data_IF_858823071648
#
_entry.id   IF_858823071648
#
_cell.length_a   1.000
_cell.length_b   1.000
_cell.length_c   1.000
_cell.angle_alpha   90.00
_cell.angle_beta   90.00
_cell.angle_gamma   90.00
#
_symmetry.space_group_name_H-M   'P 1'
#
loop_
_entity.id
_entity.type
_entity.pdbx_description
1 polymer ?
#
# COMPACT_ATOMS: atom_id res chain seq x y z
N UNK A 1 7.91 -17.64 4.01
CA UNK A 1 9.31 -18.06 3.39
C UNK A 1 9.85 -17.30 2.44
N UNK A 2 11.07 -17.66 1.32
CA UNK A 2 11.87 -17.03 1.01
C UNK A 2 11.65 -17.65 -1.09
N UNK A 3 11.89 -17.03 -1.64
CA UNK A 3 11.36 -17.83 -3.32
C UNK A 3 12.74 -18.14 -3.57
N UNK A 4 12.99 -19.79 -4.04
CA UNK A 4 13.98 -19.88 -4.71
C UNK A 4 14.46 -19.76 -5.92
N UNK A 5 13.59 -19.02 -6.79
CA UNK A 5 13.46 -18.92 -8.11
C UNK A 5 13.60 -17.16 -8.47
N UNK A 6 12.41 -16.48 -7.57
CA UNK A 6 12.47 -15.19 -8.01
C UNK A 6 13.14 -14.02 -6.76
N UNK A 7 13.84 -13.10 -7.10
CA UNK A 7 14.48 -12.16 -7.00
C UNK A 7 13.40 -11.46 -5.90
N UNK A 8 14.16 -10.55 -4.60
CA UNK A 8 12.82 -9.68 -4.45
C UNK A 8 12.55 -8.73 -5.19
N UNK A 9 11.24 -8.24 -5.44
CA UNK A 9 11.19 -6.88 -6.42
C UNK A 9 11.44 -5.69 -5.47
N UNK A 10 11.12 -4.52 -6.38
CA UNK A 10 12.16 -3.43 -5.79
C UNK A 10 11.65 -2.79 -4.55
N UNK A 11 9.96 -2.91 -4.10
CA UNK A 11 9.03 -2.55 -3.52
C UNK A 11 9.60 -3.65 -1.84
N UNK A 12 9.76 -5.14 -2.16
CA UNK A 12 9.90 -5.74 -0.85
C UNK A 12 11.78 -5.30 -0.45
N UNK A 13 12.63 -4.87 -1.09
CA UNK A 13 14.39 -4.41 -1.38
C UNK A 13 14.48 -3.72 -0.05
N UNK A 14 15.36 -3.87 1.28
CA UNK A 14 15.27 -3.71 2.05
C UNK A 14 14.58 -3.60 3.07
N UNK A 15 13.35 -4.53 3.10
CA UNK A 15 12.18 -4.67 3.94
C UNK A 15 12.21 -6.15 3.95
N UNK A 16 12.45 -7.41 3.75
CA UNK A 16 13.05 -8.66 3.72
C UNK A 16 14.22 -8.69 3.39
N UNK A 17 14.46 -9.63 4.70
CA UNK A 17 15.89 -10.50 4.81
C UNK A 17 16.46 -10.98 3.55
N UNK A 18 17.18 -10.35 2.85
CA UNK A 18 18.02 -10.92 1.61
C UNK A 18 17.35 -10.62 0.29
N UNK A 19 17.81 -11.10 -0.71
CA UNK A 19 17.85 -10.96 -1.94
C UNK A 19 16.35 -11.38 -2.96
N UNK A 20 15.99 -12.27 -2.11
CA UNK A 20 14.49 -13.56 -2.70
C UNK A 20 12.97 -12.72 -2.58
N UNK A 21 12.02 -12.72 -3.29
CA UNK A 21 10.94 -12.49 -3.22
C UNK A 21 10.17 -13.39 -1.54
N UNK A 22 10.16 -12.32 -0.53
CA UNK A 22 9.84 -13.25 0.66
C UNK A 22 8.10 -13.11 0.49
N UNK A 23 7.63 -14.36 1.07
CA UNK A 23 5.89 -14.52 1.43
C UNK A 23 5.57 -15.06 2.84
N UNK A 24 4.09 -14.34 3.32
CA UNK A 24 3.61 -13.87 2.50
C UNK A 24 3.55 -12.11 2.01
N UNK A 25 2.63 -11.18 1.73
CA UNK A 25 3.01 -9.53 1.50
C UNK A 25 1.77 -9.49 2.96
N UNK A 26 0.68 -10.55 3.08
CA UNK A 26 -0.33 -9.78 3.93
C UNK A 26 -0.98 -10.97 4.88
N UNK A 27 -1.26 -11.24 6.09
CA UNK A 27 -1.87 -12.13 6.72
C UNK A 27 -3.30 -12.08 6.97
N UNK A 28 -4.32 -13.15 6.94
CA UNK A 28 -5.23 -13.06 7.38
C UNK A 28 -5.98 -13.86 8.53
N UNK A 29 -7.02 -14.28 9.41
CA UNK A 29 -7.06 -15.26 9.50
C UNK A 29 -7.18 -16.60 8.85
N UNK A 30 -6.86 -17.64 9.40
CA UNK A 30 -6.63 -19.03 9.04
C UNK A 30 -6.70 -20.29 9.60
N UNK A 31 -7.04 -19.95 10.90
CA UNK A 31 -6.59 -21.23 11.84
C UNK A 31 -8.14 -21.57 11.81
N UNK A 32 -8.17 -23.11 12.05
CA UNK A 32 -9.13 -23.77 11.96
C UNK A 32 -9.52 -24.27 13.72
N UNK A 33 -8.79 -23.36 14.50
CA UNK A 33 -9.48 -23.31 15.74
C UNK A 33 -10.35 -22.13 16.15
N UNK A 34 -10.35 -20.77 15.13
CA UNK A 34 -10.79 -19.42 15.37
C UNK A 34 -11.50 -19.97 13.21
N UNK A 35 -12.76 -20.73 13.19
CA UNK A 35 -13.03 -20.98 11.59
C UNK A 35 -13.96 -19.88 11.59
N UNK A 36 -14.22 -19.72 10.27
CA UNK A 36 -15.41 -18.92 9.55
C UNK A 36 -16.30 -19.98 9.38
N UNK A 37 -17.51 -19.62 9.24
CA UNK A 37 -18.84 -20.94 9.02
C UNK A 37 -19.09 -20.55 7.65
N UNK A 38 -19.18 -21.40 6.56
CA UNK A 38 -19.67 -21.40 5.26
C UNK A 38 -20.54 -22.26 5.52
N UNK A 39 -21.50 -21.69 4.38
CA UNK A 39 -23.09 -23.07 3.88
C UNK A 39 -22.20 -23.47 2.80
N UNK A 40 -22.29 -24.66 2.84
CA UNK A 40 -22.17 -25.57 1.56
C UNK A 40 -23.22 -26.49 1.57
N UNK A 41 -23.94 -26.66 0.02
CA UNK A 41 -25.17 -27.80 -0.25
C UNK A 41 -26.08 -27.51 1.10
N UNK A 42 -26.31 -26.65 1.67
CA UNK A 42 -27.34 -26.03 2.60
C UNK A 42 -26.46 -26.57 4.34
N UNK A 43 -25.26 -27.44 4.12
CA UNK A 43 -24.77 -27.31 5.69
C UNK A 43 -23.94 -26.57 5.75
N UNK A 44 -23.72 -26.46 7.28
CA UNK A 44 -22.54 -25.31 7.77
C UNK A 44 -21.37 -26.26 8.20
N UNK A 45 -20.45 -25.57 7.79
CA UNK A 45 -18.76 -25.75 7.98
C UNK A 45 -17.46 -24.92 8.46
N UNK A 46 -17.19 -25.59 9.41
CA UNK A 46 -16.21 -24.72 9.88
C UNK A 46 -14.93 -24.66 9.20
N UNK A 47 -14.44 -23.52 8.29
CA UNK A 47 -13.27 -23.35 7.43
C UNK A 47 -12.47 -22.64 7.99
N UNK A 48 -11.02 -23.29 7.91
CA UNK A 48 -9.69 -22.25 7.84
C UNK A 48 -8.64 -22.23 6.58
N UNK A 49 -8.05 -22.13 7.03
CA UNK A 49 -6.52 -22.03 5.51
C UNK A 49 -6.41 -20.91 5.35
N UNK A 50 -5.19 -20.78 4.74
CA UNK A 50 -5.25 -19.32 4.03
C UNK A 50 -5.77 -19.42 2.67
N UNK A 51 -6.83 -20.15 2.59
CA UNK A 51 -7.67 -20.03 1.36
C UNK A 51 -8.92 -19.50 1.74
N UNK A 52 -9.33 -19.36 3.08
CA UNK A 52 -10.50 -18.26 3.44
C UNK A 52 -9.89 -17.02 3.65
N UNK A 53 -8.15 -16.82 3.89
CA UNK A 53 -7.64 -15.21 3.99
C UNK A 53 -7.95 -14.70 2.72
N UNK A 54 -7.90 -15.70 1.13
CA UNK A 54 -7.58 -14.84 0.34
C UNK A 54 -8.71 -14.21 -0.29
N UNK A 55 -9.82 -14.77 -0.08
CA UNK A 55 -11.10 -13.98 -1.00
C UNK A 55 -11.42 -13.06 0.05
N UNK A 56 -11.21 -12.87 1.33
CA UNK A 56 -10.97 -11.77 2.30
C UNK A 56 -9.93 -10.53 2.17
N UNK A 57 -8.79 -10.92 1.75
CA UNK A 57 -8.07 -10.19 0.86
C UNK A 57 -8.27 -9.48 -0.24
N UNK A 58 -8.84 -10.12 -1.00
CA UNK A 58 -9.81 -9.59 -2.47
C UNK A 58 -11.46 -8.70 -2.00
N UNK A 59 -11.61 -9.10 -1.49
CA UNK A 59 -12.56 -8.48 -1.05
C UNK A 59 -12.22 -6.73 -0.18
N UNK A 60 -11.03 -6.58 0.49
CA UNK A 60 -10.79 -5.40 0.97
C UNK A 60 -9.57 -4.61 0.11
N UNK A 61 -9.74 -5.17 -1.01
CA UNK A 61 -8.74 -4.76 -2.40
C UNK A 61 -10.12 -3.87 -3.23
N UNK A 62 -11.19 -4.59 -3.26
CA UNK A 62 -12.36 -3.97 -3.89
C UNK A 62 -12.84 -2.69 -3.16
N UNK A 63 -12.87 -3.10 -1.68
CA UNK A 63 -13.17 -1.62 -1.24
C UNK A 63 -12.29 -0.45 -1.44
N UNK A 64 -10.90 -0.63 -1.37
CA UNK A 64 -10.02 -0.04 -1.63
C UNK A 64 -10.24 0.68 -3.27
N UNK A 65 -10.34 0.09 -4.39
CA UNK A 65 -10.79 0.28 -5.83
C UNK A 65 -12.24 1.34 -5.57
N UNK A 66 -13.26 0.51 -4.98
CA UNK A 66 -14.33 1.62 -4.47
C UNK A 66 -13.89 2.96 -4.24
N UNK A 67 -13.20 2.89 -3.05
CA UNK A 67 -12.51 4.31 -2.10
C UNK A 67 -12.02 5.21 -3.14
N UNK A 68 -10.98 4.70 -3.56
CA UNK A 68 -10.37 5.34 -4.12
C UNK A 68 -10.92 6.05 -5.85
N UNK A 69 -12.51 5.27 -6.37
CA UNK A 69 -12.66 5.71 -7.31
C UNK A 69 -11.89 5.24 -8.76
N UNK A 70 -11.14 3.80 -8.90
CA UNK A 70 -10.40 3.76 -9.79
C UNK A 70 -9.61 2.05 -9.80
N UNK A 71 -9.43 1.59 -9.88
CA UNK A 71 -9.21 0.00 -9.71
C UNK A 71 -6.64 0.37 -9.00
N UNK A 72 -6.80 -0.55 -8.17
CA UNK A 72 -5.52 -0.69 -7.67
C UNK A 72 -4.40 -1.02 -8.18
N UNK A 73 -4.89 -2.00 -8.75
CA UNK A 73 -3.80 -2.95 -10.01
C UNK A 73 -3.22 -3.77 -9.01
N UNK A 74 -1.89 -4.10 -9.03
CA UNK A 74 -1.06 -4.49 -8.21
C UNK A 74 -1.07 -3.47 -6.76
N UNK A 75 -1.18 -4.13 -5.92
CA UNK A 75 -1.38 -3.60 -4.25
C UNK A 75 -0.08 -3.55 -3.80
N UNK A 76 0.73 -4.31 -4.33
CA UNK A 76 2.39 -4.61 -3.57
C UNK A 76 3.03 -3.39 -2.88
N UNK A 77 3.68 -2.49 -4.32
CA UNK A 77 4.31 -1.37 -3.92
C UNK A 77 3.58 -0.60 -3.14
N UNK A 78 2.31 -0.02 -3.11
CA UNK A 78 1.86 0.52 -2.17
C UNK A 78 1.63 0.23 -0.56
N UNK A 79 1.81 -0.98 -0.45
CA UNK A 79 1.90 -1.58 0.88
C UNK A 79 3.29 -1.61 1.30
N UNK A 80 4.28 -1.73 0.67
CA UNK A 80 5.30 -1.64 0.90
C UNK A 80 6.14 -0.10 1.68
N UNK A 81 5.06 0.79 0.73
CA UNK A 81 5.30 2.33 0.53
C UNK A 81 4.87 2.48 2.00
N UNK A 82 3.71 1.98 2.14
CA UNK A 82 3.25 2.35 3.65
C UNK A 82 4.03 1.30 4.64
N UNK A 83 3.95 0.59 4.66
CA UNK A 83 5.29 -0.53 5.66
C UNK A 83 6.59 0.73 6.16
N UNK A 84 6.96 1.46 4.89
CA UNK A 84 8.35 2.44 4.90
C UNK A 84 8.39 3.95 5.24
N UNK A 85 6.28 3.83 5.79
CA UNK A 85 6.18 4.96 6.87
C UNK A 85 5.60 5.33 8.07
N UNK A 86 5.39 6.12 8.63
CA UNK A 86 4.81 6.40 9.74
C UNK A 86 3.18 5.85 9.87
N UNK A 87 3.12 5.48 8.68
CA UNK A 87 1.69 4.88 8.81
C UNK A 87 1.18 3.58 8.84
N UNK A 88 2.63 2.56 9.00
CA UNK A 88 3.09 1.33 9.52
C UNK A 88 2.39 0.58 10.62
N UNK A 89 2.18 1.04 11.82
CA UNK A 89 2.12 0.74 13.19
C UNK A 89 0.44 1.11 12.48
N UNK A 90 -0.25 1.82 12.50
CA UNK A 90 -1.61 2.09 12.13
C UNK A 90 -2.34 1.40 11.01
N UNK A 91 -1.65 1.25 10.15
CA UNK A 91 -2.07 0.41 8.82
C UNK A 91 -2.37 -1.09 8.74
N UNK A 92 -1.02 -1.68 9.42
CA UNK A 92 -1.25 -3.10 9.76
C UNK A 92 -1.38 -3.22 11.25
N UNK A 93 -1.69 -4.33 11.91
CA UNK A 93 -1.43 -5.02 12.90
C UNK A 93 -0.60 -6.21 12.78
N UNK A 94 0.47 -6.00 13.49
CA UNK A 94 1.73 -6.95 13.35
C UNK A 94 2.29 -7.87 14.25
N UNK A 95 1.92 -9.33 13.17
CA UNK A 95 1.76 -10.44 14.10
C UNK A 95 3.48 -10.81 15.14
N UNK A 96 3.89 -10.43 15.98
CA UNK A 96 5.43 -11.06 16.53
C UNK A 96 5.39 -11.62 17.43
N UNK A 97 4.74 -12.82 17.42
CA UNK A 97 5.10 -14.34 17.74
C UNK A 97 4.27 -15.14 17.58
N UNK A 98 4.75 -16.63 17.90
CA UNK A 98 4.44 -17.85 17.14
C UNK A 98 5.34 -17.86 15.70
N UNK A 99 5.11 -19.12 14.87
CA UNK A 99 5.98 -19.71 14.31
C UNK A 99 5.04 -20.44 12.56
N UNK A 100 5.46 -21.09 11.76
CA UNK A 100 4.81 -21.59 11.12
C UNK A 100 6.00 -22.82 10.49
N UNK A 101 6.63 -23.31 11.77
CA UNK A 101 7.09 -24.27 11.88
C UNK A 101 8.94 -24.36 10.84
N UNK A 102 9.05 -23.25 10.11
CA UNK A 102 10.54 -22.74 9.65
C UNK A 102 10.53 -21.47 9.75
N UNK A 103 9.45 -20.57 9.98
CA UNK A 103 10.54 -19.59 10.69
C UNK A 103 9.73 -18.95 11.96
N UNK A 104 9.90 -17.85 12.47
CA UNK A 104 8.91 -17.11 13.46
C UNK A 104 9.19 -16.03 13.05
N UNK A 105 7.55 -15.49 14.02
CA UNK A 105 7.32 -13.90 13.50
C UNK A 105 8.03 -13.35 14.95
N UNK A 106 8.03 -12.10 14.03
CA UNK A 106 9.11 -11.11 14.83
C UNK A 106 8.57 -9.41 14.25
N UNK A 107 8.62 -8.30 14.74
CA UNK A 107 8.06 -7.00 14.52
C UNK A 107 8.53 -6.56 13.07
N UNK A 108 8.34 -5.82 12.75
CA UNK A 108 8.14 -5.74 10.80
C UNK A 108 7.40 -6.77 10.26
N UNK A 109 7.97 -6.69 8.50
CA UNK A 109 8.13 -7.70 7.71
C UNK A 109 8.62 -9.09 8.56
N UNK A 110 7.49 -10.20 8.40
CA UNK A 110 8.21 -11.43 8.39
C UNK A 110 7.86 -12.68 7.36
N UNK A 111 8.19 -13.67 7.56
CA UNK A 111 7.90 -14.59 6.35
C UNK A 111 6.81 -15.48 6.95
N UNK A 112 5.96 -14.93 8.34
CA UNK A 112 5.36 -15.49 9.05
C UNK A 112 3.35 -15.48 8.10
N UNK A 113 3.60 -14.05 8.64
CA UNK A 113 2.49 -12.93 8.39
C UNK A 113 2.87 -11.88 7.48
N UNK A 114 3.92 -11.36 6.86
CA UNK A 114 4.44 -10.39 6.16
C UNK A 114 4.60 -9.54 6.55
N UNK A 115 3.92 -8.11 6.21
CA UNK A 115 3.40 -7.40 7.03
C UNK A 115 2.41 -6.88 8.37
N UNK A 116 1.90 -8.22 8.56
CA UNK A 116 0.21 -8.40 9.00
C UNK A 116 -0.49 -8.80 8.80
N UNK A 117 -1.74 -8.17 9.61
CA UNK A 117 -3.40 -8.40 9.05
C UNK A 117 -3.73 -6.78 9.15
N UNK A 118 -4.47 -6.82 8.06
CA UNK A 118 -4.56 -4.97 7.80
C UNK A 118 -5.67 -4.14 8.47
N UNK A 119 -5.80 -2.96 9.01
CA UNK A 119 -6.54 -2.27 9.44
C UNK A 119 -7.63 -1.99 8.36
N UNK A 120 -8.42 -2.49 8.29
CA UNK A 120 -8.83 -1.95 6.97
C UNK A 120 -9.27 -0.62 6.46
N UNK A 121 -9.88 0.08 7.09
CA UNK A 121 -10.09 1.37 7.33
C UNK A 121 -9.44 2.28 7.33
N UNK A 122 -7.62 2.03 8.23
CA UNK A 122 -6.93 3.04 8.33
C UNK A 122 -5.78 2.59 6.79
N UNK A 123 -5.91 1.12 6.60
CA UNK A 123 -5.02 0.85 5.16
C UNK A 123 -5.74 1.28 4.12
N UNK A 124 -7.14 1.61 4.01
CA UNK A 124 -8.17 1.85 2.78
C UNK A 124 -7.72 3.64 3.13
N UNK A 125 -7.51 4.54 4.12
CA UNK A 125 -7.61 5.95 4.20
C UNK A 125 -6.17 6.49 3.61
N UNK A 126 -5.05 5.11 4.41
CA UNK A 126 -3.59 5.36 4.00
C UNK A 126 -3.74 5.33 2.01
N UNK A 127 -3.83 4.22 1.91
CA UNK A 127 -4.32 4.26 0.15
C UNK A 127 -4.78 5.61 -0.49
N UNK A 128 -5.80 6.29 -0.05
CA UNK A 128 -6.15 7.55 -0.75
C UNK A 128 -5.16 8.27 -0.44
N UNK A 129 -5.00 8.65 0.66
CA UNK A 129 -3.56 9.60 0.79
C UNK A 129 -2.12 9.58 0.09
N UNK A 130 -2.07 8.63 -0.07
CA UNK A 130 -0.65 8.43 -1.34
C UNK A 130 -0.61 8.16 -2.35
N UNK A 131 -2.05 8.12 -2.81
CA UNK A 131 -2.50 7.54 -4.62
C UNK A 131 -2.83 9.31 -4.82
N UNK A 132 -3.58 10.09 -4.04
CA UNK A 132 -4.05 11.61 -3.65
C UNK A 132 -2.96 12.21 -3.89
N UNK A 133 -1.70 11.83 -3.71
CA UNK A 133 -0.56 12.71 -3.46
C UNK A 133 0.08 13.45 -4.64
N UNK A 134 -0.10 14.44 -4.00
CA UNK A 134 -0.43 16.36 -4.63
C UNK A 134 0.21 16.42 -5.86
N UNK A 135 -0.88 16.57 -7.06
CA UNK A 135 -1.50 17.24 -7.29
C UNK A 135 -0.79 19.11 -7.01
N UNK A 136 0.02 19.77 -7.65
CA UNK A 136 0.34 21.22 -7.75
C UNK A 136 -0.32 21.74 -8.49
N UNK A 137 -1.84 22.68 -8.33
CA UNK A 137 -2.37 23.36 -9.71
C UNK A 137 -1.80 24.64 -9.32
N UNK A 138 -0.31 25.23 -9.87
CA UNK A 138 -0.24 26.93 -9.98
C UNK A 138 -1.38 27.40 -11.10
N UNK A 139 -2.53 28.05 -10.57
CA UNK A 139 -3.18 28.53 -11.58
C UNK A 139 -2.90 30.00 -11.17
N UNK A 140 -1.86 30.48 -11.83
CA UNK A 140 -1.92 32.12 -12.51
C UNK A 140 -2.91 32.76 -12.76
N UNK A 141 -3.53 33.08 -11.30
CA UNK A 141 -4.43 34.33 -11.37
C UNK A 141 -3.84 35.51 -11.62
N UNK A 142 -3.35 35.97 -13.09
CA UNK A 142 -3.20 37.42 -14.25
C UNK A 142 -3.88 37.77 -14.98
N UNK A 143 -4.67 38.95 -14.54
CA UNK A 143 -5.97 39.47 -15.27
C UNK A 143 -5.02 40.24 -16.79
N UNK A 144 -4.62 39.26 -17.56
CA UNK A 144 -3.64 39.88 -18.40
C UNK A 144 -3.09 39.06 -19.43
N UNK A 145 -3.09 38.76 -20.63
CA UNK A 145 -2.68 38.20 -22.00
C UNK A 145 -1.08 38.80 -22.42
N UNK A 146 -0.65 39.71 -21.47
CA UNK A 146 0.62 40.94 -21.89
C UNK A 146 1.35 40.96 -20.37
N UNK A 147 1.69 40.22 -19.56
CA UNK A 147 2.48 40.20 -18.81
C UNK A 147 4.21 39.41 -19.28
N UNK A 148 5.05 40.57 -19.06
CA UNK A 148 6.71 40.15 -19.68
C UNK A 148 7.07 38.99 -18.88
N UNK A 149 6.38 38.69 -17.58
CA UNK A 149 7.17 37.87 -16.84
C UNK A 149 5.91 36.91 -16.14
N UNK A 150 5.79 35.47 -16.46
CA UNK A 150 5.59 34.97 -15.16
C UNK A 150 6.17 33.94 -14.44
N UNK A 151 6.25 34.41 -13.07
CA UNK A 151 6.54 33.93 -12.05
C UNK A 151 5.62 33.31 -11.40
N UNK A 152 6.14 31.64 -10.55
CA UNK A 152 5.53 31.05 -9.89
C UNK A 152 6.87 30.45 -8.64
N UNK A 153 5.64 30.64 -7.62
CA UNK A 153 7.18 29.94 -6.33
C UNK A 153 5.61 28.95 -6.00
N UNK A 154 6.67 27.80 -5.60
CA UNK A 154 6.15 26.11 -5.04
C UNK A 154 6.94 26.60 -3.56
N UNK A 155 5.83 26.52 -2.56
CA UNK A 155 6.11 26.32 -1.37
C UNK A 155 6.29 24.58 -0.40
N UNK A 156 7.09 23.73 -0.62
CA UNK A 156 6.60 22.57 -0.12
C UNK A 156 6.39 22.83 1.48
N UNK A 157 5.43 22.78 2.02
CA UNK A 157 5.43 22.78 3.46
C UNK A 157 5.10 21.05 4.20
N UNK A 158 6.46 20.68 4.68
CA UNK A 158 6.39 19.00 4.67
C UNK A 158 5.68 19.09 6.45
N UNK A 159 4.43 19.25 6.52
CA UNK A 159 4.07 19.01 8.33
C UNK A 159 3.56 17.58 8.33
N UNK A 160 4.29 16.10 7.92
CA UNK A 160 3.96 15.12 8.70
C UNK A 160 5.30 14.16 7.51
N UNK A 161 5.87 13.51 8.70
CA UNK A 161 6.64 12.54 8.81
C UNK A 161 6.47 11.23 7.84
N UNK A 162 6.25 11.53 6.74
CA UNK A 162 5.67 10.28 5.41
C UNK A 162 6.88 10.32 4.61
N UNK A 163 7.73 10.12 5.18
CA UNK A 163 9.28 9.82 4.00
C UNK A 163 9.55 10.55 3.26
N UNK A 164 10.86 11.06 2.89
CA UNK A 164 11.36 12.12 2.24
C UNK A 164 10.98 12.17 1.01
N UNK A 165 10.36 12.79 0.38
CA UNK A 165 9.76 12.53 -1.14
C UNK A 165 11.32 12.25 -2.05
N UNK A 166 11.48 11.25 -2.77
CA UNK A 166 12.36 11.23 -3.35
C UNK A 166 11.77 10.99 -4.73
N UNK A 167 11.27 12.19 -5.65
CA UNK A 167 11.26 12.16 -6.77
C UNK A 167 11.49 13.71 -7.39
N UNK A 168 11.32 14.04 -8.95
CA UNK A 168 11.58 15.32 -9.56
C UNK A 168 10.10 15.49 -9.84
N UNK A 169 9.79 17.06 -9.83
CA UNK A 169 8.49 17.08 -10.40
C UNK A 169 8.98 17.97 -11.88
N UNK A 170 8.61 17.63 -12.87
CA UNK A 170 8.60 17.92 -14.29
C UNK A 170 7.44 19.04 -14.48
N UNK A 171 7.81 20.15 -15.01
CA UNK A 171 6.94 21.54 -15.33
C UNK A 171 7.15 21.67 -16.93
N UNK A 172 5.99 21.94 -17.79
CA UNK A 172 6.51 21.88 -19.03
C UNK A 172 5.84 23.18 -19.10
N UNK A 173 6.36 24.50 -18.91
CA UNK A 173 5.82 25.62 -20.21
C UNK A 173 5.75 25.82 -21.71
N UNK A 174 4.47 25.76 -21.92
CA UNK A 174 4.80 26.19 -23.58
C UNK A 174 3.92 27.37 -23.92
N UNK A 175 4.64 28.28 -24.21
CA UNK A 175 4.17 29.38 -25.04
C UNK A 175 3.12 29.02 -26.19
N UNK A 176 2.08 29.16 -26.33
CA UNK A 176 1.06 29.23 -27.74
C UNK A 176 1.49 30.71 -28.31
N UNK A 177 2.00 31.35 -29.32
CA UNK A 177 1.88 32.76 -29.86
C UNK A 177 0.41 32.07 -30.77
N UNK A 178 -0.45 33.04 -30.48
CA UNK A 178 -1.51 33.00 -31.52
C UNK A 178 -0.99 33.58 -32.25
N UNK A 179 -1.21 32.84 -33.73
CA UNK A 179 -0.59 33.89 -35.18
C UNK A 179 -2.15 34.70 -35.39
#
# INVERSE_FOLDING_TARGET
GYSQHFSAPYWQQGVVNGSSRGVPDVAMIASPSTPVYVVMKGNIYDVGGTSLGTPMWAAIVAMMDQFNNRSMGNVNPLLYQIHNSSAYTGSFNQITSGDNGYYSAEPGWNPVTGLGTPHVSNLINCSRQLIQGYYSSVVFNGSGYDSSEISASLSVNYNNSLAPYKGGFYYYLQYFSSL
#
